data_IF_954632656242
#
_entry.id   IF_954632656242
#
_cell.length_a   1.000
_cell.length_b   1.000
_cell.length_c   1.000
_cell.angle_alpha   90.00
_cell.angle_beta   90.00
_cell.angle_gamma   90.00
#
_symmetry.space_group_name_H-M   'P 1'
#
loop_
_entity.id
_entity.type
_entity.pdbx_description
1 polymer ?
#
# COMPACT_ATOMS: atom_id res chain seq x y z
N UNK A 1 -7.88 -0.93 19.33
CA UNK A 1 -7.15 0.02 18.38
C UNK A 1 -7.44 -0.51 17.42
N UNK A 2 -6.95 1.02 16.59
CA UNK A 2 -7.15 0.84 14.99
C UNK A 2 -5.83 0.56 14.80
N UNK A 3 -5.99 -0.79 13.32
CA UNK A 3 -4.83 -1.12 12.92
C UNK A 3 -4.55 -0.05 11.41
N UNK A 4 -3.44 0.57 11.62
CA UNK A 4 -2.44 1.92 10.93
C UNK A 4 -2.54 1.28 9.33
N UNK A 5 -3.09 2.47 8.17
CA UNK A 5 -2.97 1.97 6.64
C UNK A 5 -2.12 3.39 6.07
N UNK A 6 -1.40 2.98 5.19
CA UNK A 6 -0.19 4.11 4.65
C UNK A 6 -1.04 4.22 3.39
N UNK A 7 -0.97 5.35 3.13
CA UNK A 7 -1.43 5.98 1.81
C UNK A 7 -0.79 6.68 1.25
N UNK A 8 -0.29 5.81 -0.15
CA UNK A 8 0.93 6.87 -1.33
C UNK A 8 -0.19 7.47 -2.21
N UNK A 9 -0.18 8.89 -2.03
CA UNK A 9 -0.74 9.45 -2.94
C UNK A 9 -0.81 11.03 -3.25
N UNK A 10 0.03 12.08 -4.61
CA UNK A 10 0.62 13.29 -4.54
C UNK A 10 -0.67 13.93 -4.80
N UNK A 11 -1.93 13.95 -5.13
CA UNK A 11 -3.19 14.16 -5.95
C UNK A 11 -3.67 14.57 -4.28
N UNK A 12 -3.80 15.96 -3.46
CA UNK A 12 -4.63 16.05 -2.46
C UNK A 12 -5.94 15.30 -2.43
N UNK A 13 -6.95 15.62 -3.47
CA UNK A 13 -8.09 15.35 -3.72
C UNK A 13 -8.60 13.85 -3.82
N UNK A 14 -7.43 13.38 -3.81
CA UNK A 14 -7.74 11.83 -4.59
C UNK A 14 -7.09 10.85 -2.87
N UNK A 15 -6.27 11.69 -2.10
CA UNK A 15 -5.57 11.41 -0.63
C UNK A 15 -6.55 11.55 0.35
N UNK A 16 -7.58 12.34 0.09
CA UNK A 16 -8.39 12.89 0.48
C UNK A 16 -9.53 11.82 0.96
N UNK A 17 -10.22 11.71 -0.30
CA UNK A 17 -11.14 10.16 -0.99
C UNK A 17 -10.85 9.16 -0.17
N UNK A 18 -9.41 8.32 -0.51
CA UNK A 18 -8.97 7.28 0.27
C UNK A 18 -9.10 7.47 1.54
N UNK A 19 -8.08 7.93 2.51
CA UNK A 19 -8.61 8.34 3.63
C UNK A 19 -9.89 8.37 4.10
N UNK A 20 -10.78 8.97 3.76
CA UNK A 20 -12.61 9.20 4.17
C UNK A 20 -12.56 7.54 4.15
N UNK A 21 -12.68 7.20 2.59
CA UNK A 21 -12.78 5.65 2.70
C UNK A 21 -12.14 4.81 3.98
N UNK A 22 -11.25 4.85 3.62
CA UNK A 22 -10.59 4.06 5.16
C UNK A 22 -10.85 4.41 6.31
N UNK A 23 -10.98 5.38 6.86
CA UNK A 23 -10.93 5.73 7.97
C UNK A 23 -12.74 5.49 8.34
N UNK A 24 -13.61 5.83 7.42
CA UNK A 24 -14.68 6.01 7.71
C UNK A 24 -15.69 4.56 7.41
N UNK A 25 -15.18 3.92 6.60
CA UNK A 25 -16.17 2.42 5.94
C UNK A 25 -15.24 1.48 6.56
N UNK A 26 -13.80 1.44 6.38
CA UNK A 26 -12.91 0.92 7.24
C UNK A 26 -12.84 0.41 8.70
N UNK A 27 -12.82 1.83 9.35
CA UNK A 27 -12.46 2.09 10.73
C UNK A 27 -10.92 1.75 11.10
N UNK A 28 -9.97 2.12 10.21
CA UNK A 28 -8.71 2.42 9.78
C UNK A 28 -7.95 3.53 10.80
N UNK A 29 -6.92 3.92 10.97
CA UNK A 29 -6.05 4.51 11.20
C UNK A 29 -5.23 5.28 9.90
N UNK A 30 -5.36 6.54 9.44
CA UNK A 30 -4.78 6.41 8.24
C UNK A 30 -3.81 7.46 7.83
N UNK A 31 -2.47 7.32 7.50
CA UNK A 31 -1.58 7.94 7.22
C UNK A 31 -1.42 8.25 5.57
N UNK A 32 -1.52 9.65 5.51
CA UNK A 32 -1.12 9.96 3.78
C UNK A 32 0.09 10.92 3.84
N UNK A 33 1.01 10.43 2.98
CA UNK A 33 2.93 10.81 2.41
C UNK A 33 2.10 10.87 0.92
N UNK A 34 3.13 12.08 0.14
CA UNK A 34 3.28 11.83 -1.27
C UNK A 34 5.44 11.77 -0.96
N UNK A 35 5.86 11.84 0.23
CA UNK A 35 7.18 12.15 0.14
C UNK A 35 8.05 10.43 0.49
N UNK A 36 8.77 10.17 -0.15
CA UNK A 36 9.20 8.66 -1.01
C UNK A 36 9.69 8.20 1.04
N UNK A 37 11.05 9.36 1.59
CA UNK A 37 11.97 9.37 2.28
C UNK A 37 10.56 9.05 3.64
N UNK A 38 9.90 9.97 3.76
CA UNK A 38 8.75 9.79 4.99
C UNK A 38 8.33 8.42 5.02
N UNK A 39 7.38 7.71 3.82
CA UNK A 39 6.95 6.29 3.80
C UNK A 39 7.87 5.59 4.07
N UNK A 40 9.09 5.27 4.05
CA UNK A 40 10.20 4.52 4.35
C UNK A 40 9.87 4.30 5.65
N UNK A 41 10.16 5.37 6.26
CA UNK A 41 10.58 6.24 7.62
C UNK A 41 9.10 5.84 8.58
N UNK A 42 7.96 5.64 8.01
CA UNK A 42 6.70 5.58 8.71
C UNK A 42 7.22 3.71 8.90
N UNK A 43 7.45 3.40 7.67
CA UNK A 43 7.17 1.93 7.80
C UNK A 43 8.24 0.86 8.47
N UNK A 44 9.29 1.72 8.93
CA UNK A 44 10.11 0.90 9.72
C UNK A 44 10.00 1.20 11.08
N UNK A 45 9.28 2.46 11.49
CA UNK A 45 9.25 2.87 12.61
C UNK A 45 7.18 3.00 13.39
N UNK A 46 6.37 2.60 12.90
CA UNK A 46 5.05 2.24 12.65
C UNK A 46 4.77 1.23 12.80
N UNK A 47 3.53 0.68 13.07
CA UNK A 47 2.97 -0.77 12.75
C UNK A 47 2.22 -0.79 11.74
N UNK A 48 2.48 -0.57 10.39
CA UNK A 48 1.80 -0.48 9.50
C UNK A 48 1.32 -1.65 9.12
N UNK A 49 0.06 -1.59 8.42
CA UNK A 49 -0.66 -3.40 8.40
C UNK A 49 -0.78 -3.52 6.94
N UNK A 50 -0.69 -2.12 6.10
CA UNK A 50 -1.17 -2.12 4.63
C UNK A 50 -0.67 -0.74 3.91
N UNK A 51 -0.54 -1.13 2.89
CA UNK A 51 -0.18 0.17 2.15
C UNK A 51 -0.84 0.44 0.64
N UNK A 52 -1.61 1.68 0.27
CA UNK A 52 -2.38 1.85 -0.52
C UNK A 52 -1.47 2.90 -1.46
N UNK A 53 -1.06 2.60 -2.70
CA UNK A 53 -0.19 3.07 -4.09
C UNK A 53 -0.64 3.43 -4.74
N UNK A 54 -0.33 4.69 -5.32
CA UNK A 54 -1.12 5.23 -6.54
C UNK A 54 0.58 5.11 -7.48
N UNK A 55 0.55 4.25 -8.35
CA UNK A 55 1.05 3.82 -9.46
C UNK A 55 1.29 5.74 -10.20
N UNK A 56 0.94 6.59 -10.80
CA UNK A 56 1.40 7.63 -11.06
C UNK A 56 1.79 8.54 -10.40
N UNK A 57 2.81 8.38 -9.63
CA UNK A 57 3.00 10.05 -8.56
C UNK A 57 4.12 10.35 -9.75
N UNK A 58 3.75 11.62 -9.77
CA UNK A 58 4.24 13.24 -10.60
C UNK A 58 5.51 13.81 -9.57
N UNK A 59 5.55 13.99 -8.28
CA UNK A 59 6.01 14.97 -7.62
C UNK A 59 6.82 14.19 -6.11
N UNK A 60 6.42 12.80 -6.23
CA UNK A 60 6.62 12.15 -5.19
C UNK A 60 8.27 11.78 -5.87
N UNK A 61 9.47 11.95 -4.45
CA UNK A 61 10.94 12.04 -4.45
C UNK A 61 11.13 11.19 -3.23
N UNK A 62 12.31 10.21 -3.86
CA UNK A 62 13.45 9.33 -2.71
C UNK A 62 14.58 9.71 -2.51
N UNK A 63 15.47 10.01 -1.55
CA UNK A 63 16.87 10.53 -1.77
C UNK A 63 16.95 11.40 -3.00
N UNK A 64 16.02 12.46 -2.98
CA UNK A 64 16.08 13.71 -4.06
C UNK A 64 15.80 13.14 -5.56
N UNK A 65 15.75 11.91 -5.65
CA UNK A 65 15.23 11.91 -7.17
C UNK A 65 13.54 11.06 -7.19
N UNK A 66 13.70 11.57 -7.98
CA UNK A 66 11.87 10.92 -8.89
C UNK A 66 11.48 9.34 -8.61
N UNK A 67 10.29 9.43 -8.10
CA UNK A 67 10.02 8.01 -8.29
C UNK A 67 8.33 7.47 -8.02
N UNK A 68 7.98 6.56 -9.06
CA UNK A 68 6.52 5.74 -9.13
C UNK A 68 6.44 5.46 -8.21
N UNK A 69 5.30 4.97 -8.30
CA UNK A 69 4.58 3.98 -7.26
C UNK A 69 5.04 2.37 -7.36
N UNK A 70 5.25 2.19 -8.71
CA UNK A 70 6.35 0.76 -8.66
C UNK A 70 7.68 0.61 -8.27
N UNK A 71 8.41 1.97 -8.52
CA UNK A 71 9.85 1.98 -8.08
C UNK A 71 9.71 1.85 -6.16
N UNK A 72 8.74 2.95 -6.31
CA UNK A 72 9.04 2.89 -4.10
C UNK A 72 8.41 1.43 -3.73
N UNK A 73 7.66 0.94 -4.82
CA UNK A 73 6.68 -0.72 -3.98
C UNK A 73 8.15 -1.46 -3.64
N UNK A 74 9.34 -1.40 -4.78
CA UNK A 74 10.06 -2.18 -5.18
C UNK A 74 11.31 -1.53 -3.71
N UNK A 75 11.15 -0.38 -3.20
CA UNK A 75 12.27 -0.06 -2.36
C UNK A 75 11.65 -0.18 -0.83
N UNK A 76 10.16 -0.63 -0.57
CA UNK A 76 9.26 -1.24 0.38
C UNK A 76 9.45 -2.71 0.69
N UNK A 77 9.54 -3.56 -0.62
CA UNK A 77 10.31 -4.51 -0.24
C UNK A 77 11.73 -4.67 -0.03
N UNK A 78 12.78 -4.02 -0.28
CA UNK A 78 14.08 -4.13 0.22
C UNK A 78 14.41 -4.50 1.84
N UNK A 79 12.77 -4.03 2.75
CA UNK A 79 12.79 -3.15 3.98
C UNK A 79 12.57 -4.92 4.36
N UNK A 80 13.13 -4.94 5.88
CA UNK A 80 12.77 -5.89 6.66
C UNK A 80 11.12 -6.19 6.71
N UNK A 81 10.65 -4.42 7.32
CA UNK A 81 9.07 -4.20 7.95
C UNK A 81 8.33 -4.51 6.57
N UNK A 82 8.93 -4.22 5.34
CA UNK A 82 8.39 -4.37 4.31
C UNK A 82 8.09 -5.13 2.95
N UNK A 83 8.72 -6.54 3.66
CA UNK A 83 8.92 -7.60 2.53
C UNK A 83 7.59 -8.32 2.32
N UNK A 84 6.91 -8.82 3.95
CA UNK A 84 5.89 -9.26 3.84
C UNK A 84 4.18 -8.03 4.06
N UNK A 85 4.19 -6.89 3.61
CA UNK A 85 3.86 -5.72 4.16
C UNK A 85 2.61 -5.71 2.49
N UNK A 86 1.37 -5.80 3.15
CA UNK A 86 0.70 -5.86 1.88
C UNK A 86 0.33 -4.26 1.44
N UNK A 87 0.81 -4.36 -0.05
CA UNK A 87 0.61 -3.35 -0.75
C UNK A 87 -0.68 -2.88 -1.81
N UNK A 88 -1.36 -2.53 -2.26
CA UNK A 88 -2.23 -2.41 -3.12
C UNK A 88 -2.30 -1.32 -4.07
N UNK A 89 -1.74 -1.56 -4.90
CA UNK A 89 -1.48 -0.25 -6.14
C UNK A 89 -2.92 -0.06 -6.79
N UNK A 90 -3.11 1.42 -6.84
CA UNK A 90 -4.28 2.49 -7.42
C UNK A 90 -3.93 2.41 -9.18
N UNK A 91 -4.39 2.82 -9.56
CA UNK A 91 -4.16 3.26 -11.28
C UNK A 91 -5.51 4.17 -11.93
N UNK A 92 -5.29 4.47 -12.73
CA UNK A 92 -5.90 5.39 -13.40
C UNK A 92 -5.67 4.35 -15.14
N UNK A 93 -4.73 2.99 -15.14
CA UNK A 93 -4.49 2.42 -16.20
C UNK A 93 -4.83 1.36 -16.12
N UNK A 94 -6.01 0.67 -16.64
CA UNK A 94 -6.46 -0.57 -16.05
C UNK A 94 -7.08 -1.22 -17.55
N UNK A 95 -6.19 -1.21 -18.42
CA UNK A 95 -6.09 -2.31 -19.43
C UNK A 95 -5.60 -3.45 -19.55
N UNK A 96 -6.20 -4.26 -20.39
CA UNK A 96 -6.18 -5.74 -20.06
C UNK A 96 -4.57 -6.32 -20.37
N UNK A 97 -4.10 -6.69 -19.58
CA UNK A 97 -2.40 -7.47 -19.12
C UNK A 97 -1.75 -6.13 -18.57
N UNK A 98 -2.41 -4.85 -17.91
CA UNK A 98 -1.26 -4.00 -17.20
C UNK A 98 -1.32 -4.48 -15.39
N UNK A 99 -2.47 -5.11 -15.20
CA UNK A 99 -2.53 -5.58 -14.00
C UNK A 99 -1.37 -6.86 -13.98
N UNK A 100 -1.43 -7.94 -14.42
CA UNK A 100 -0.19 -8.57 -14.08
C UNK A 100 0.93 -8.27 -14.06
N UNK A 101 1.49 -6.94 -15.52
CA UNK A 101 2.35 -6.65 -15.57
C UNK A 101 3.16 -5.55 -14.31
N UNK A 102 2.00 -4.95 -13.88
CA UNK A 102 2.29 -4.20 -12.66
C UNK A 102 2.93 -4.94 -11.15
N UNK A 103 1.93 -6.06 -11.03
CA UNK A 103 1.84 -6.47 -9.90
C UNK A 103 3.46 -7.73 -10.27
N UNK A 104 3.67 -8.02 -11.11
CA UNK A 104 5.41 -8.59 -11.53
C UNK A 104 6.06 -7.66 -11.15
N UNK A 105 6.37 -6.46 -11.69
CA UNK A 105 7.05 -5.35 -11.94
C UNK A 105 7.58 -4.43 -10.29
N UNK A 106 5.96 -4.46 -9.30
CA UNK A 106 6.54 -3.50 -8.52
C UNK A 106 6.32 -4.98 -7.54
N UNK A 107 5.72 -5.72 -7.57
CA UNK A 107 5.84 -6.80 -6.02
C UNK A 107 4.79 -6.76 -5.10
N UNK A 108 3.83 -6.30 -5.76
CA UNK A 108 2.88 -5.74 -4.57
C UNK A 108 1.93 -7.11 -4.84
N UNK A 109 0.87 -6.89 -4.02
CA UNK A 109 0.09 -8.01 -3.46
C UNK A 109 -1.68 -7.77 -5.03
N UNK A 110 -1.77 -6.49 -5.03
CA UNK A 110 -3.16 -6.35 -5.70
C UNK A 110 -3.20 -5.64 -6.39
N UNK A 111 -4.29 -4.81 -7.27
CA UNK A 111 -4.34 -3.81 -7.77
C UNK A 111 -5.88 -3.14 -7.68
N UNK A 112 -6.20 -2.17 -7.81
CA UNK A 112 -7.38 -1.23 -7.38
C UNK A 112 -7.50 -0.18 -8.90
N UNK A 113 -8.60 -0.41 -9.48
CA UNK A 113 -8.65 0.54 -11.19
C UNK A 113 -9.50 1.43 -10.28
N UNK A 114 -8.97 3.14 -10.41
CA UNK A 114 -9.18 4.38 -9.96
C UNK A 114 -10.28 4.75 -11.71
N UNK A 115 -11.66 5.43 -11.12
CA UNK A 115 -12.06 6.00 -9.71
C UNK A 115 -12.27 4.63 -8.82
N UNK A 116 -12.34 4.62 -7.46
CA UNK A 116 -12.95 3.95 -6.77
C UNK A 116 -14.46 3.90 -6.76
N UNK A 117 -15.05 3.16 -7.02
CA UNK A 117 -16.26 2.73 -7.15
C UNK A 117 -17.28 2.33 -6.34
N UNK A 118 -16.59 1.12 -5.57
CA UNK A 118 -16.90 0.36 -4.85
C UNK A 118 -16.42 0.11 -3.75
N UNK A 119 -16.42 1.37 -2.38
CA UNK A 119 -15.60 1.76 -1.47
C UNK A 119 -15.87 0.47 -0.32
N UNK A 120 -16.71 -0.50 -0.06
CA UNK A 120 -16.99 -1.62 0.61
C UNK A 120 -16.03 -2.43 -0.03
N UNK A 121 -15.83 -2.73 -1.12
CA UNK A 121 -14.90 -3.80 -1.95
C UNK A 121 -13.45 -3.51 -1.64
N UNK A 122 -13.43 -1.84 -1.54
CA UNK A 122 -11.58 -1.81 -1.28
C UNK A 122 -11.13 -1.99 -0.17
N UNK A 123 -12.39 -1.47 0.91
CA UNK A 123 -11.97 -2.07 2.49
C UNK A 123 -11.96 -3.27 2.58
N UNK A 124 -12.79 -4.50 2.15
CA UNK A 124 -12.73 -6.03 2.25
C UNK A 124 -11.57 -6.40 1.82
N UNK A 125 -10.69 -5.93 -0.06
CA UNK A 125 -10.06 -6.13 -0.38
C UNK A 125 -8.37 -5.96 0.40
N UNK A 126 -8.48 -4.79 1.20
CA UNK A 126 -7.27 -4.60 2.02
C UNK A 126 -7.56 -5.68 3.26
N UNK A 127 -8.70 -5.99 4.14
CA UNK A 127 -8.54 -6.73 4.78
C UNK A 127 -8.35 -8.15 4.60
N UNK A 128 -8.87 -8.66 3.72
CA UNK A 128 -8.01 -9.50 3.13
C UNK A 128 -6.13 -10.17 3.27
N UNK A 129 -5.96 -9.26 2.88
CA UNK A 129 -4.95 -9.21 3.18
C UNK A 129 -3.94 -8.86 3.97
N UNK A 130 -4.41 -8.15 4.79
CA UNK A 130 -3.87 -8.19 5.91
C UNK A 130 -4.20 -9.49 6.99
N UNK A 131 -4.87 -10.05 6.54
CA UNK A 131 -4.96 -11.09 7.47
C UNK A 131 -4.39 -12.31 6.71
N UNK A 132 -4.33 -12.14 5.32
CA UNK A 132 -3.43 -13.15 5.11
C UNK A 132 -2.11 -12.58 4.79
N UNK A 133 -1.39 -12.17 5.59
CA UNK A 133 -0.12 -11.20 5.65
C UNK A 133 -0.11 -11.69 7.65
N UNK A 134 -0.91 -11.48 8.31
CA UNK A 134 -1.37 -11.97 9.16
C UNK A 134 -0.56 -13.89 9.51
N UNK A 135 -1.53 -14.23 8.86
CA UNK A 135 -1.19 -15.73 8.78
C UNK A 135 -0.05 -15.99 8.49
N UNK A 136 1.15 -15.40 7.59
CA UNK A 136 2.18 -16.17 7.19
C UNK A 136 3.19 -15.67 7.73
N UNK A 137 3.03 -14.26 8.67
CA UNK A 137 3.78 -13.60 9.79
C UNK A 137 3.86 -15.03 11.06
N UNK A 138 2.78 -15.68 11.48
CA UNK A 138 2.52 -16.69 12.30
C UNK A 138 2.97 -18.15 12.04
N UNK A 139 2.86 -18.06 10.79
CA UNK A 139 3.27 -19.17 10.19
C UNK A 139 4.96 -19.66 10.23
N UNK A 140 5.67 -18.05 9.71
CA UNK A 140 6.98 -18.13 9.81
C UNK A 140 7.97 -17.95 11.70
N UNK A 141 7.06 -17.14 12.31
CA UNK A 141 6.97 -17.41 13.66
C UNK A 141 7.20 -18.56 14.14
N UNK A 142 6.09 -19.92 14.13
CA UNK A 142 6.27 -21.11 14.42
C UNK A 142 7.08 -21.52 13.99
N UNK A 143 7.51 -21.28 12.64
CA UNK A 143 9.21 -21.91 12.22
C UNK A 143 10.33 -21.69 12.92
N UNK A 144 10.35 -20.65 13.37
CA UNK A 144 11.32 -20.06 14.26
C UNK A 144 11.45 -20.03 15.30
N UNK A 145 10.35 -21.24 16.00
CA UNK A 145 10.38 -21.48 17.59
C UNK A 145 10.82 -23.01 17.55
N UNK A 146 12.24 -23.15 18.54
CA UNK A 146 12.24 -24.31 18.64
C UNK A 146 11.73 -25.25 19.30
#
# INVERSE_FOLDING_TARGET
MSELVLVVEDDPANAVLVDAILSSVGGFEVVCSDDGDEILNVIQERPVVAVLMDVSLGSTRLGGEKVDGVALTRRIRDLPEGINLPVILLTAHAMKGDRERLLFESSANDYVAKPIIDQKGLVELVRRHIKAAEAVRAELGARDTP
#
